data_IF_071200918397
#
_entry.id   IF_071200918397
#
_cell.length_a   1.000
_cell.length_b   1.000
_cell.length_c   1.000
_cell.angle_alpha   90.00
_cell.angle_beta   90.00
_cell.angle_gamma   90.00
#
_symmetry.space_group_name_H-M   'P 1'
#
loop_
_entity.id
_entity.type
_entity.pdbx_description
1 polymer ?
#
# COMPACT_ATOMS: atom_id res chain seq x y z
N UNK A 1 -57.91 -0.59 -0.58
CA UNK A 1 -56.80 -1.39 0.23
C UNK A 1 -55.43 -1.23 -0.57
N UNK A 2 -55.13 0.05 -0.01
CA UNK A 2 -53.71 0.02 -1.62
C UNK A 2 -52.20 -0.49 -0.01
N UNK A 3 -51.55 -1.58 -0.31
CA UNK A 3 -50.55 -2.17 0.13
C UNK A 3 -49.60 -1.41 0.05
N UNK A 4 -48.73 -0.53 0.34
CA UNK A 4 -47.80 0.07 -0.08
C UNK A 4 -46.26 -0.76 0.53
N UNK A 5 -46.10 -1.26 -0.78
CA UNK A 5 -44.60 -2.23 -0.82
C UNK A 5 -43.33 -1.15 -0.50
N UNK A 6 -42.97 -0.78 0.82
CA UNK A 6 -41.72 -0.02 1.07
C UNK A 6 -40.42 -1.13 0.53
N UNK A 7 -39.76 -1.49 -0.48
CA UNK A 7 -38.82 -1.85 -0.49
C UNK A 7 -37.44 -1.19 -0.06
N UNK A 8 -37.13 -1.59 1.19
CA UNK A 8 -36.18 -0.72 1.56
C UNK A 8 -34.81 -1.11 1.26
N UNK A 9 -34.36 -0.69 0.53
CA UNK A 9 -32.67 -1.28 -0.32
C UNK A 9 -31.84 -0.62 0.80
N UNK A 10 -31.44 -1.64 1.83
CA UNK A 10 -29.96 -1.55 2.55
C UNK A 10 -28.87 -1.90 1.63
N UNK A 11 -28.30 -0.50 1.48
CA UNK A 11 -26.97 -0.59 0.73
C UNK A 11 -25.67 -0.48 1.56
N UNK A 12 -25.51 -1.61 2.26
CA UNK A 12 -24.68 -1.98 3.28
C UNK A 12 -23.29 -1.43 2.09
N UNK A 13 -22.59 -0.22 2.73
CA UNK A 13 -21.91 0.23 1.17
C UNK A 13 -20.55 -0.67 2.19
N UNK A 14 -20.40 -1.71 1.87
CA UNK A 14 -18.44 -2.26 1.25
C UNK A 14 -17.83 -1.54 1.23
N UNK A 15 -16.80 -0.65 2.23
CA UNK A 15 -15.87 -0.01 2.04
C UNK A 15 -14.70 -0.80 1.40
N UNK A 16 -14.52 -1.15 -0.04
CA UNK A 16 -13.46 -1.41 -1.00
C UNK A 16 -12.42 -0.89 -0.31
N UNK A 17 -11.58 -1.49 0.99
CA UNK A 17 -10.03 -0.70 1.37
C UNK A 17 -9.59 -1.80 0.22
N UNK A 18 -8.95 -0.55 -0.55
CA UNK A 18 -7.83 -0.97 -1.82
C UNK A 18 -6.29 -0.46 -1.19
N UNK A 19 -6.00 -1.69 -0.46
CA UNK A 19 -4.45 -1.52 -0.33
C UNK A 19 -3.81 -0.16 0.39
N UNK A 20 -3.00 -0.49 1.58
CA UNK A 20 -2.38 0.21 2.63
C UNK A 20 -1.32 1.12 2.48
N UNK A 21 -0.88 0.51 1.06
CA UNK A 21 0.44 1.53 0.81
C UNK A 21 -0.01 2.86 0.20
N UNK A 22 0.73 3.00 0.96
CA UNK A 22 0.70 4.75 1.06
C UNK A 22 1.12 5.08 -0.79
N UNK A 23 0.52 6.27 -1.29
CA UNK A 23 0.62 6.55 -2.84
C UNK A 23 1.72 7.27 -3.02
N UNK A 24 2.85 7.95 -2.38
CA UNK A 24 4.17 8.46 -2.53
C UNK A 24 4.20 8.59 -1.03
N UNK A 25 5.69 9.29 -1.26
CA UNK A 25 6.06 9.57 -0.20
C UNK A 25 5.96 10.42 1.07
N UNK A 26 5.33 11.26 0.33
CA UNK A 26 4.89 12.87 1.14
C UNK A 26 3.82 12.42 1.79
N UNK A 27 2.97 11.37 1.28
CA UNK A 27 1.89 11.12 1.79
C UNK A 27 2.07 10.33 3.13
N UNK A 28 3.18 9.09 3.13
CA UNK A 28 3.56 8.40 3.81
C UNK A 28 3.93 9.17 5.14
N UNK A 29 4.94 10.13 5.24
CA UNK A 29 5.59 11.28 5.88
C UNK A 29 4.64 12.20 6.83
N UNK A 30 3.36 13.15 6.34
CA UNK A 30 2.65 13.37 6.39
C UNK A 30 1.74 12.12 7.15
N UNK A 31 1.15 11.33 6.52
CA UNK A 31 0.47 10.45 7.89
C UNK A 31 0.97 10.06 8.90
N UNK A 32 2.54 9.63 8.62
CA UNK A 32 3.15 9.26 9.77
C UNK A 32 3.22 10.21 10.87
N UNK A 33 3.96 11.57 10.56
CA UNK A 33 3.61 12.87 11.66
C UNK A 33 2.43 12.95 12.32
N UNK A 34 1.26 12.89 11.65
CA UNK A 34 -0.45 13.08 11.85
C UNK A 34 -0.90 11.97 13.08
N UNK A 35 -0.46 10.51 12.77
CA UNK A 35 -0.88 9.13 13.24
C UNK A 35 0.24 8.97 14.72
N UNK A 36 1.17 9.41 14.30
CA UNK A 36 2.70 9.05 15.16
C UNK A 36 2.77 7.66 14.98
N UNK A 37 2.28 7.07 13.93
CA UNK A 37 2.91 5.50 13.36
C UNK A 37 3.90 5.84 12.89
N UNK A 38 5.42 4.86 13.19
CA UNK A 38 6.43 4.72 12.19
C UNK A 38 6.03 4.31 10.84
N UNK A 39 6.99 4.11 9.62
CA UNK A 39 7.19 4.49 8.21
C UNK A 39 7.65 2.84 8.26
N UNK A 40 6.87 1.81 7.55
CA UNK A 40 7.63 1.15 6.96
C UNK A 40 8.17 1.05 5.79
N UNK A 41 9.27 1.21 5.46
CA UNK A 41 9.62 1.40 3.83
C UNK A 41 10.38 -0.26 3.32
N UNK A 42 9.62 0.23 2.41
CA UNK A 42 10.21 -1.63 2.45
C UNK A 42 10.86 -0.92 0.67
N UNK A 43 12.03 -1.56 0.32
CA UNK A 43 12.82 -1.73 -0.66
C UNK A 43 12.61 -2.90 -1.63
N UNK A 44 11.29 -3.00 -3.14
CA UNK A 44 11.23 -4.47 -3.42
C UNK A 44 11.70 -4.49 -5.19
N UNK A 45 11.93 -4.94 -5.72
CA UNK A 45 12.04 -5.71 -7.16
C UNK A 45 10.89 -6.74 -7.73
N UNK A 46 9.88 -6.08 -7.91
CA UNK A 46 8.84 -6.62 -8.07
C UNK A 46 8.62 -7.51 -8.85
N UNK A 47 9.63 -7.97 -10.02
CA UNK A 47 9.38 -8.56 -11.49
C UNK A 47 10.36 -9.18 -11.49
N UNK A 48 11.60 -8.82 -10.61
CA UNK A 48 12.91 -9.81 -10.94
C UNK A 48 13.59 -10.42 -9.27
N UNK A 49 12.99 -9.80 -7.93
CA UNK A 49 13.54 -10.20 -6.46
C UNK A 49 12.34 -11.47 -6.19
N UNK A 50 12.86 -12.95 -6.52
CA UNK A 50 12.13 -13.43 -6.05
C UNK A 50 11.76 -13.90 -4.77
N UNK A 51 12.92 -13.52 -3.45
CA UNK A 51 12.85 -13.48 -2.35
C UNK A 51 11.52 -12.39 -1.97
N UNK A 52 11.79 -11.32 -2.61
CA UNK A 52 10.58 -9.93 -2.38
C UNK A 52 9.58 -10.63 -2.36
N UNK A 53 9.21 -11.02 -3.66
CA UNK A 53 7.78 -11.52 -4.14
C UNK A 53 7.00 -12.74 -3.57
N UNK A 54 8.12 -13.17 -2.45
CA UNK A 54 7.66 -14.28 -1.98
C UNK A 54 7.31 -13.43 -0.76
N UNK A 55 8.16 -12.96 0.17
CA UNK A 55 8.01 -11.92 1.43
C UNK A 55 6.47 -11.12 1.01
N UNK A 56 6.16 -10.57 0.04
CA UNK A 56 4.83 -9.96 -0.51
C UNK A 56 3.19 -10.72 -0.20
N UNK A 57 4.00 -11.71 -1.11
CA UNK A 57 2.39 -13.04 -0.85
C UNK A 57 2.09 -13.40 0.41
N UNK A 58 3.40 -13.89 0.91
CA UNK A 58 3.50 -14.47 2.50
C UNK A 58 3.41 -14.31 3.96
N UNK A 59 3.18 -12.57 3.42
CA UNK A 59 3.13 -11.85 4.80
C UNK A 59 2.95 -10.97 4.09
N UNK A 60 3.54 -9.32 3.72
CA UNK A 60 2.35 -8.58 3.20
C UNK A 60 1.24 -8.53 2.94
N UNK A 61 0.52 -9.54 1.93
CA UNK A 61 -0.41 -9.86 1.73
C UNK A 61 -1.67 -10.17 2.38
N UNK A 62 -0.83 -11.00 3.67
CA UNK A 62 -1.85 -11.05 4.48
C UNK A 62 -2.75 -10.47 5.22
N UNK A 63 -3.84 -10.98 5.76
CA UNK A 63 -4.71 -10.37 6.34
C UNK A 63 -4.09 -10.06 7.88
N UNK A 64 -3.24 -11.57 8.59
CA UNK A 64 -2.85 -11.26 9.69
C UNK A 64 -2.15 -9.85 9.43
N UNK A 65 -1.13 -9.83 8.44
CA UNK A 65 -0.25 -8.09 8.58
C UNK A 65 -0.80 -7.09 8.21
N UNK A 66 -2.03 -6.69 7.57
CA UNK A 66 -2.87 -5.87 7.13
C UNK A 66 -3.40 -5.46 8.61
N UNK A 67 -3.91 -6.30 9.09
CA UNK A 67 -4.89 -6.02 10.50
C UNK A 67 -3.51 -5.48 11.60
N UNK A 68 -2.08 -5.68 11.59
CA UNK A 68 -1.43 -5.20 12.69
C UNK A 68 -1.22 -3.84 11.90
N UNK A 69 -0.57 -3.58 10.57
CA UNK A 69 0.16 -2.66 9.68
C UNK A 69 -1.37 -1.53 9.81
N UNK A 70 -2.56 -1.87 9.95
CA UNK A 70 -3.46 -0.99 10.37
C UNK A 70 -3.39 0.28 11.70
N UNK A 71 -2.74 -0.41 12.82
CA UNK A 71 -3.06 -0.24 13.47
C UNK A 71 -1.60 0.54 13.85
N UNK A 72 -0.68 -0.10 13.88
CA UNK A 72 0.95 0.30 14.03
C UNK A 72 2.02 0.72 13.32
N UNK A 73 1.14 0.43 11.58
CA UNK A 73 2.58 1.22 10.81
C UNK A 73 1.97 2.27 9.53
N UNK A 74 2.92 3.31 9.13
CA UNK A 74 2.56 3.52 7.81
C UNK A 74 3.22 2.69 6.73
N UNK A 75 2.29 2.32 5.82
CA UNK A 75 3.36 1.57 4.47
C UNK A 75 3.80 2.31 3.54
N UNK A 76 4.81 2.17 2.88
CA UNK A 76 5.64 2.61 2.00
C UNK A 76 6.48 1.94 0.60
N UNK A 77 6.26 1.55 -0.14
CA UNK A 77 7.00 0.41 -1.23
C UNK A 77 7.55 1.55 -2.21
N UNK A 78 9.10 1.25 -2.06
CA UNK A 78 9.98 2.00 -2.78
C UNK A 78 10.63 0.49 -4.23
N UNK A 79 9.43 0.74 -5.40
CA UNK A 79 10.08 -0.86 -6.08
C UNK A 79 10.85 -0.44 -7.21
N UNK A 80 12.06 -1.29 -7.58
CA UNK A 80 12.81 -1.10 -8.72
C UNK A 80 12.49 -2.12 -9.34
N UNK A 81 12.05 -2.16 -10.37
CA UNK A 81 11.22 -3.12 -11.74
C UNK A 81 12.44 -2.82 -13.04
N UNK A 82 12.66 -4.20 -13.05
CA UNK A 82 13.58 -4.11 -14.41
C UNK A 82 13.21 -4.65 -15.76
N UNK A 83 11.91 -5.01 -15.65
CA UNK A 83 11.32 -5.41 -16.78
C UNK A 83 10.66 -3.76 -17.52
N UNK A 84 11.11 -3.86 -19.24
CA UNK A 84 10.58 -2.12 -19.91
C UNK A 84 8.98 -1.92 -19.39
N UNK A 85 8.24 -3.05 -19.61
CA UNK A 85 6.78 -2.97 -19.20
C UNK A 85 6.32 -2.38 -17.99
N UNK A 86 7.22 -2.73 -17.09
CA UNK A 86 7.01 -2.40 -15.84
C UNK A 86 7.72 -1.18 -15.18
N UNK A 87 8.53 -0.23 -15.62
CA UNK A 87 9.18 0.74 -15.63
C UNK A 87 8.77 2.06 -14.70
N UNK A 88 8.86 2.24 -14.20
CA UNK A 88 8.13 3.88 -13.14
C UNK A 88 8.39 4.78 -14.22
N UNK A 89 8.13 6.05 -13.95
CA UNK A 89 7.33 7.20 -14.13
C UNK A 89 8.88 7.72 -13.66
N UNK A 90 9.96 8.66 -14.36
CA UNK A 90 11.34 9.37 -14.01
C UNK A 90 10.88 10.07 -12.46
N UNK A 91 9.79 10.43 -12.06
CA UNK A 91 9.92 11.46 -10.78
C UNK A 91 9.45 10.28 -10.02
N UNK A 92 8.74 9.24 -9.88
CA UNK A 92 9.04 8.15 -8.93
C UNK A 92 10.30 7.06 -8.50
N UNK A 93 11.01 6.35 -10.16
CA UNK A 93 12.24 6.15 -10.14
C UNK A 93 13.15 7.31 -9.40
N UNK A 94 13.01 8.25 -9.66
CA UNK A 94 14.11 9.43 -8.79
C UNK A 94 14.03 9.16 -7.65
N UNK A 95 12.94 9.72 -6.98
CA UNK A 95 12.66 9.56 -5.46
C UNK A 95 12.72 8.07 -5.01
N UNK A 96 12.46 6.74 -5.77
CA UNK A 96 13.13 5.47 -5.32
C UNK A 96 14.76 5.85 -4.82
N UNK A 97 15.03 6.03 -6.15
CA UNK A 97 16.50 5.99 -5.91
C UNK A 97 17.15 6.53 -4.72
N UNK A 98 16.65 8.12 -4.84
CA UNK A 98 17.04 8.74 -3.03
C UNK A 98 16.42 8.02 -2.20
N UNK A 99 15.45 7.58 -1.79
CA UNK A 99 15.21 6.72 -0.63
C UNK A 99 16.09 5.66 -0.56
N UNK A 100 16.22 5.24 -1.67
CA UNK A 100 17.45 3.96 -1.37
C UNK A 100 18.65 4.66 -0.70
N UNK A 101 19.07 5.30 -1.46
CA UNK A 101 20.59 6.15 -0.90
C UNK A 101 21.11 6.53 0.50
N UNK A 102 19.63 6.78 1.12
CA UNK A 102 19.36 7.48 2.40
C UNK A 102 19.23 6.24 3.24
N UNK A 103 18.69 5.25 3.03
CA UNK A 103 18.23 4.28 4.22
C UNK A 103 18.29 2.55 3.30
N UNK A 104 19.20 2.53 2.73
CA UNK A 104 20.04 0.71 2.06
C UNK A 104 20.98 1.44 1.14
#
# INVERSE_FOLDING_TARGET
MKKAVLLFLVFCGTTLMAQDWQPSWEVATKTSETTNKPILLVFSGSDWCAPCIKLDRDIWSTQVFQAFAKDHLVLYKADFPRRKANQLPEPLATQNKQLAAQFN
#
